data_IF_293378543040
#
_entry.id   IF_293378543040
#
_cell.length_a   1.000
_cell.length_b   1.000
_cell.length_c   1.000
_cell.angle_alpha   90.00
_cell.angle_beta   90.00
_cell.angle_gamma   90.00
#
_symmetry.space_group_name_H-M   'P 1'
#
loop_
_entity.id
_entity.type
_entity.pdbx_description
1 polymer ?
#
# COMPACT_ATOMS: atom_id res chain seq x y z
N UNK A 1 21.84 2.23 -10.55
CA UNK A 1 21.20 3.52 -11.28
C UNK A 1 20.14 4.20 -10.75
N UNK A 2 20.31 5.34 -10.03
CA UNK A 2 19.15 5.61 -8.53
C UNK A 2 18.63 6.65 -9.24
N UNK A 3 17.08 6.57 -9.18
CA UNK A 3 16.66 8.01 -9.88
C UNK A 3 16.64 9.08 -9.01
N UNK A 4 16.90 9.87 -10.24
CA UNK A 4 17.50 11.80 -10.31
C UNK A 4 16.61 12.46 -9.28
N UNK A 5 16.40 13.37 -8.55
CA UNK A 5 15.55 14.55 -8.41
C UNK A 5 15.86 15.78 -9.46
N UNK A 6 15.08 16.06 -10.45
CA UNK A 6 15.39 16.70 -11.39
C UNK A 6 15.74 18.02 -10.45
N UNK A 7 14.73 18.22 -9.27
CA UNK A 7 14.58 19.63 -9.07
C UNK A 7 15.37 19.95 -8.11
N UNK A 8 16.20 21.38 -8.91
CA UNK A 8 17.12 22.50 -7.80
C UNK A 8 16.27 23.19 -7.21
N UNK A 9 15.01 23.26 -7.36
CA UNK A 9 13.97 24.35 -6.41
C UNK A 9 13.00 23.34 -5.78
N UNK A 10 13.46 21.88 -4.75
CA UNK A 10 12.39 21.57 -3.90
C UNK A 10 13.07 22.09 -2.83
N UNK A 11 12.81 23.53 -2.34
CA UNK A 11 12.74 24.27 -0.93
C UNK A 11 12.27 23.40 0.27
N UNK A 12 10.89 23.41 -0.10
CA UNK A 12 10.13 22.18 0.95
C UNK A 12 10.38 20.68 1.66
N UNK A 13 10.60 19.89 0.25
CA UNK A 13 10.87 18.83 0.64
C UNK A 13 11.73 18.64 1.31
N UNK A 14 13.23 19.70 0.85
CA UNK A 14 14.33 19.57 1.44
C UNK A 14 14.47 20.21 2.76
N UNK A 15 13.47 21.06 3.06
CA UNK A 15 13.28 21.71 4.38
C UNK A 15 13.01 20.20 4.94
N UNK A 16 11.88 19.41 4.66
CA UNK A 16 11.05 18.49 5.13
C UNK A 16 12.31 17.19 5.56
N UNK A 17 13.13 16.48 4.44
CA UNK A 17 14.31 16.36 4.88
C UNK A 17 15.18 16.47 5.81
N UNK A 18 15.65 17.70 5.95
CA UNK A 18 16.58 18.26 7.06
C UNK A 18 15.78 17.37 8.06
N UNK A 19 14.71 18.15 8.33
CA UNK A 19 13.80 18.06 9.90
C UNK A 19 13.51 16.67 10.05
N UNK A 20 13.20 15.50 9.14
CA UNK A 20 13.32 14.27 9.31
C UNK A 20 14.51 14.11 9.98
N UNK A 21 15.66 14.21 9.23
CA UNK A 21 16.98 13.99 9.65
C UNK A 21 17.75 13.92 10.83
N UNK A 22 17.39 15.67 11.25
CA UNK A 22 17.35 16.50 12.76
C UNK A 22 16.76 15.67 13.87
N UNK A 23 15.52 15.20 13.20
CA UNK A 23 14.92 14.85 14.44
C UNK A 23 14.87 13.08 14.47
N UNK A 24 15.51 12.23 13.57
CA UNK A 24 16.18 11.16 14.20
C UNK A 24 16.03 10.01 14.97
N UNK A 25 16.55 10.40 15.72
CA UNK A 25 15.92 9.75 17.39
C UNK A 25 14.78 9.95 18.04
N UNK A 26 14.27 11.14 17.57
CA UNK A 26 12.68 11.61 18.47
C UNK A 26 11.80 10.33 17.86
N UNK A 27 11.78 10.72 16.31
CA UNK A 27 10.83 9.63 15.37
C UNK A 27 11.44 8.26 15.80
N UNK A 28 12.28 7.82 15.83
CA UNK A 28 12.43 6.44 15.97
C UNK A 28 12.45 6.18 17.85
N UNK A 29 12.34 6.74 18.32
CA UNK A 29 11.24 7.00 19.88
C UNK A 29 10.09 7.21 19.78
N UNK A 30 9.28 7.35 19.08
CA UNK A 30 7.94 7.74 18.64
C UNK A 30 7.21 6.13 18.45
N UNK A 31 7.99 5.96 17.05
CA UNK A 31 7.44 4.31 16.57
C UNK A 31 7.74 3.69 17.73
N UNK A 32 8.27 3.58 18.63
CA UNK A 32 8.79 2.34 19.30
C UNK A 32 7.62 2.18 20.47
N UNK A 33 7.17 3.88 20.83
CA UNK A 33 6.38 4.28 21.51
C UNK A 33 4.76 3.38 20.90
N UNK A 34 4.45 3.79 19.73
CA UNK A 34 3.12 3.46 18.89
C UNK A 34 3.02 2.30 18.69
N UNK A 35 4.11 1.71 18.64
CA UNK A 35 4.46 -0.07 18.58
C UNK A 35 4.08 -1.24 19.50
N UNK A 36 4.38 -0.17 20.66
CA UNK A 36 3.82 -0.29 22.34
C UNK A 36 2.37 -0.24 22.41
N UNK A 37 2.15 0.27 22.08
CA UNK A 37 -0.10 0.36 22.33
C UNK A 37 -0.19 -0.13 21.16
N UNK A 38 0.10 -0.29 19.63
CA UNK A 38 -0.83 -0.38 18.69
C UNK A 38 -0.20 -2.08 18.01
N UNK A 39 -0.41 -2.89 17.86
CA UNK A 39 -0.10 -3.67 16.58
C UNK A 39 0.14 -3.67 15.20
N UNK A 40 1.15 -3.98 14.74
CA UNK A 40 1.34 -3.40 13.33
C UNK A 40 0.90 -4.95 12.58
N UNK A 41 0.45 -4.51 11.33
CA UNK A 41 -0.19 -5.52 10.29
C UNK A 41 0.99 -6.41 10.08
N UNK A 42 0.69 -7.35 9.70
CA UNK A 42 1.63 -8.77 9.47
C UNK A 42 2.82 -8.60 8.32
N UNK A 43 1.99 -7.84 7.24
CA UNK A 43 2.65 -7.05 6.08
C UNK A 43 1.67 -5.61 5.62
N UNK A 44 2.70 -5.19 5.03
CA UNK A 44 2.13 -3.87 4.02
C UNK A 44 3.04 -3.44 2.68
N UNK A 45 2.47 -3.01 2.17
CA UNK A 45 3.16 -1.92 0.94
C UNK A 45 2.36 -0.37 0.93
N UNK A 46 3.29 0.24 0.62
CA UNK A 46 2.68 2.28 0.50
C UNK A 46 3.53 2.32 -0.26
N UNK A 47 2.43 2.74 -1.37
CA UNK A 47 2.71 3.81 -2.90
C UNK A 47 2.90 5.03 -1.99
N UNK A 48 4.32 6.04 -2.28
CA UNK A 48 4.02 7.33 -2.18
C UNK A 48 4.49 8.10 -3.00
N UNK A 49 4.26 9.52 -3.25
CA UNK A 49 4.47 10.53 -3.94
C UNK A 49 5.14 11.40 -3.43
N UNK A 50 6.79 11.98 -4.26
CA UNK A 50 7.22 13.34 -3.78
C UNK A 50 7.06 14.07 -4.67
N UNK A 51 6.26 15.50 -4.54
CA UNK A 51 5.56 16.46 -5.01
C UNK A 51 6.97 17.74 -4.83
N UNK A 52 8.17 17.49 -4.59
CA UNK A 52 8.92 18.29 -4.21
C UNK A 52 8.80 19.49 -3.44
N UNK A 53 7.28 19.92 -3.16
CA UNK A 53 6.66 20.97 -2.04
C UNK A 53 6.52 19.86 -0.37
N UNK A 54 5.57 18.39 -1.11
CA UNK A 54 5.28 17.37 -0.45
C UNK A 54 5.41 16.10 -0.64
N UNK A 55 5.51 14.87 0.54
CA UNK A 55 5.70 13.79 0.39
C UNK A 55 4.83 13.10 1.45
N UNK A 56 4.02 12.19 0.64
CA UNK A 56 2.84 11.58 0.99
C UNK A 56 2.37 10.24 0.43
N UNK A 57 2.00 9.37 1.57
CA UNK A 57 1.20 8.32 1.05
C UNK A 57 -0.14 7.99 0.57
N UNK A 58 -0.06 7.97 -1.06
CA UNK A 58 -1.10 7.74 -2.00
C UNK A 58 -1.83 6.42 -1.83
N UNK A 59 -1.40 5.31 -1.57
CA UNK A 59 -2.01 4.17 -1.17
C UNK A 59 -1.52 3.16 -0.27
N UNK A 60 -2.61 1.93 0.27
CA UNK A 60 -1.89 1.66 1.38
C UNK A 60 -2.19 -0.02 1.18
N UNK A 61 -1.51 -0.79 1.16
CA UNK A 61 -2.41 -2.14 0.61
C UNK A 61 -1.68 -2.79 1.68
N UNK A 62 -2.69 -3.44 2.81
CA UNK A 62 -2.30 -4.66 3.46
C UNK A 62 -2.36 -6.09 2.55
N UNK A 63 -2.13 -6.21 1.50
CA UNK A 63 -2.16 -8.05 0.57
C UNK A 63 -0.99 -7.17 -0.53
N UNK A 64 0.40 -6.67 -0.27
CA UNK A 64 1.25 -6.54 -1.02
C UNK A 64 1.80 -7.70 -2.22
N UNK A 65 1.35 -7.45 -2.82
CA UNK A 65 1.80 -8.53 -4.12
C UNK A 65 2.73 -8.59 -5.08
N UNK A 66 3.48 -7.56 -4.98
CA UNK A 66 4.92 -7.83 -5.68
C UNK A 66 6.37 -8.09 -4.80
N UNK A 67 6.18 -8.74 -3.83
CA UNK A 67 7.42 -9.39 -3.48
C UNK A 67 8.96 -9.33 -4.35
N UNK A 68 8.50 -10.14 -5.22
CA UNK A 68 9.46 -10.01 -6.66
C UNK A 68 9.72 -9.42 -7.10
N UNK A 69 9.36 -8.13 -6.83
CA UNK A 69 10.06 -7.10 -7.27
C UNK A 69 11.67 -6.24 -6.39
N UNK A 70 11.35 -7.12 -5.19
CA UNK A 70 12.46 -6.48 -4.28
C UNK A 70 13.82 -7.46 -4.37
N UNK A 71 14.61 -6.53 -4.30
CA UNK A 71 16.27 -7.38 -4.49
C UNK A 71 16.58 -8.37 -4.12
N UNK A 72 17.51 -8.76 -4.21
CA UNK A 72 17.88 -10.19 -3.61
C UNK A 72 18.42 -10.16 -2.08
N UNK A 73 19.56 -8.14 -2.20
CA UNK A 73 20.03 -8.03 -1.13
C UNK A 73 18.97 -7.69 -0.27
N UNK A 74 17.83 -7.32 -0.44
CA UNK A 74 16.73 -7.10 0.80
C UNK A 74 16.08 -8.10 1.36
N UNK A 75 16.39 -9.35 0.70
CA UNK A 75 15.91 -10.57 1.31
C UNK A 75 16.19 -11.31 3.03
N UNK A 76 17.30 -10.78 3.16
CA UNK A 76 17.57 -10.79 4.63
C UNK A 76 17.05 -10.34 5.36
N UNK A 77 16.61 -9.11 5.38
CA UNK A 77 15.87 -8.23 5.85
C UNK A 77 14.59 -8.53 6.25
N UNK A 78 13.95 -8.82 4.97
CA UNK A 78 12.91 -9.58 4.60
C UNK A 78 12.47 -10.55 5.80
N UNK A 79 13.28 -11.61 5.37
CA UNK A 79 13.45 -12.87 6.43
C UNK A 79 13.58 -12.79 8.21
N UNK A 80 14.38 -11.49 8.55
CA UNK A 80 14.38 -11.25 9.95
C UNK A 80 12.87 -10.67 10.89
N UNK A 81 12.59 -9.69 9.28
CA UNK A 81 11.18 -9.12 9.64
C UNK A 81 10.14 -10.47 9.91
N UNK A 82 10.18 -11.41 9.07
CA UNK A 82 9.22 -12.72 9.10
C UNK A 82 9.05 -13.08 10.36
N UNK A 83 10.55 -13.86 10.66
CA UNK A 83 11.20 -14.33 11.97
C UNK A 83 10.50 -13.29 13.39
N UNK A 84 10.78 -12.10 13.07
CA UNK A 84 9.75 -11.21 14.26
C UNK A 84 8.54 -11.09 14.43
N UNK A 85 7.94 -11.10 13.41
CA UNK A 85 6.52 -11.30 13.65
C UNK A 85 6.12 -12.57 13.59
N UNK A 86 6.24 -13.58 13.06
CA UNK A 86 6.01 -15.44 13.39
C UNK A 86 6.03 -15.02 14.75
N UNK A 87 6.98 -14.50 15.62
CA UNK A 87 7.39 -15.03 17.08
C UNK A 87 6.43 -14.13 17.79
N UNK A 88 6.07 -12.95 17.46
CA UNK A 88 4.87 -12.29 18.15
C UNK A 88 3.37 -13.06 17.95
N UNK A 89 3.08 -13.78 17.16
CA UNK A 89 2.13 -14.17 16.98
C UNK A 89 1.82 -15.81 17.00
N UNK A 90 3.05 -16.55 16.64
CA UNK A 90 2.50 -17.96 16.95
C UNK A 90 3.96 -18.31 17.16
N UNK A 91 4.78 -17.84 18.13
CA UNK A 91 5.98 -18.72 18.24
C UNK A 91 6.20 -20.21 17.93
N UNK A 92 5.50 -20.97 18.12
CA UNK A 92 5.29 -22.26 18.30
C UNK A 92 4.95 -22.80 16.64
N UNK A 93 4.64 -21.98 16.18
CA UNK A 93 4.06 -22.41 14.31
C UNK A 93 5.29 -22.55 13.18
N UNK A 94 5.10 -24.13 13.26
CA UNK A 94 5.64 -25.15 12.18
C UNK A 94 5.26 -24.61 10.64
N UNK A 95 4.16 -24.17 10.60
CA UNK A 95 3.92 -23.79 8.95
C UNK A 95 2.85 -22.72 9.06
N UNK A 96 2.67 -22.28 7.62
CA UNK A 96 2.14 -21.58 7.31
C UNK A 96 1.40 -21.70 5.98
N UNK A 97 0.12 -21.34 5.85
CA UNK A 97 -1.01 -21.36 4.37
C UNK A 97 -1.10 -19.82 4.05
N UNK A 98 -0.39 -20.47 2.64
CA UNK A 98 -0.20 -18.87 1.74
C UNK A 98 -1.82 -18.86 1.17
N UNK A 99 -2.45 -18.26 1.02
CA UNK A 99 -3.74 -18.43 0.36
C UNK A 99 -3.80 -17.12 -0.82
N UNK A 100 -3.73 -17.68 -1.99
CA UNK A 100 -3.42 -16.29 -2.92
C UNK A 100 -4.70 -16.00 -3.44
N UNK A 101 -5.07 -14.82 -4.21
CA UNK A 101 -5.80 -14.25 -4.87
C UNK A 101 -6.21 -15.16 -6.26
N UNK A 102 -7.86 -15.44 -6.51
CA UNK A 102 -8.64 -16.37 -7.27
C UNK A 102 -8.09 -16.14 -8.63
N UNK A 103 -7.97 -17.31 -9.51
CA UNK A 103 -7.24 -17.21 -10.82
C UNK A 103 -6.58 -16.36 -11.76
N UNK A 104 -4.96 -16.81 -11.02
CA UNK A 104 -4.21 -15.96 -11.55
C UNK A 104 -3.70 -16.57 -13.09
N UNK A 105 -3.53 -16.64 -13.94
CA UNK A 105 -2.56 -16.53 -15.10
C UNK A 105 -1.14 -15.48 -15.16
N UNK A 106 -1.32 -14.86 -14.45
CA UNK A 106 -0.40 -13.64 -13.97
C UNK A 106 0.97 -14.12 -13.58
N UNK A 107 1.73 -14.06 -14.42
CA UNK A 107 3.34 -14.58 -14.23
C UNK A 107 3.93 -14.08 -12.50
N UNK A 108 4.00 -12.75 -13.00
CA UNK A 108 4.31 -11.97 -11.69
C UNK A 108 4.03 -11.99 -10.73
N UNK A 109 2.68 -12.33 -10.96
CA UNK A 109 2.04 -12.76 -9.35
C UNK A 109 2.06 -13.95 -8.20
N UNK A 110 2.59 -14.78 -9.60
CA UNK A 110 2.93 -16.06 -9.46
C UNK A 110 4.41 -16.07 -9.21
N UNK A 111 5.72 -15.11 -9.09
CA UNK A 111 6.64 -15.32 -8.76
C UNK A 111 6.59 -14.40 -7.21
N UNK A 112 5.71 -13.45 -6.89
CA UNK A 112 5.04 -12.78 -5.93
C UNK A 112 4.91 -14.19 -5.07
N UNK A 113 4.49 -15.36 -5.24
CA UNK A 113 3.85 -15.92 -4.26
C UNK A 113 5.32 -16.94 -4.20
N UNK A 114 5.92 -17.08 -5.22
CA UNK A 114 7.49 -17.78 -4.92
C UNK A 114 8.43 -16.80 -4.17
N UNK A 115 8.55 -16.08 -4.12
CA UNK A 115 9.20 -14.65 -3.09
C UNK A 115 8.94 -15.15 -2.01
N UNK A 116 7.32 -14.76 -1.53
CA UNK A 116 6.53 -15.19 -0.34
C UNK A 116 6.89 -16.27 0.26
N UNK A 117 6.78 -17.42 -0.19
CA UNK A 117 7.21 -19.12 0.35
C UNK A 117 8.32 -19.41 0.19
N UNK A 118 9.69 -18.19 -0.38
CA UNK A 118 10.96 -18.16 0.15
C UNK A 118 11.50 -17.69 1.15
N UNK A 119 10.54 -16.20 1.48
CA UNK A 119 10.71 -15.63 2.91
C UNK A 119 10.44 -16.34 4.11
N UNK A 120 9.37 -17.00 4.18
CA UNK A 120 8.85 -17.62 5.15
C UNK A 120 9.48 -19.27 5.13
N UNK A 121 10.03 -20.19 4.24
CA UNK A 121 10.84 -20.42 4.38
C UNK A 121 11.76 -20.78 4.74
N UNK A 122 12.53 -19.55 4.53
CA UNK A 122 13.82 -18.90 5.34
C UNK A 122 13.60 -18.94 6.83
N UNK A 123 12.55 -18.22 7.18
CA UNK A 123 12.15 -17.78 8.01
C UNK A 123 11.60 -19.09 9.06
N UNK A 124 11.87 -20.08 8.81
CA UNK A 124 11.89 -21.28 9.38
C UNK A 124 10.37 -22.31 9.21
N UNK A 125 9.23 -22.01 8.67
CA UNK A 125 7.87 -22.32 8.30
C UNK A 125 8.09 -23.27 6.99
N UNK A 126 7.57 -24.72 7.30
CA UNK A 126 6.62 -25.34 6.41
C UNK A 126 5.40 -24.10 5.74
N UNK A 127 5.44 -24.08 3.93
CA UNK A 127 4.93 -23.01 4.08
C UNK A 127 3.88 -24.07 2.75
N UNK A 128 2.74 -23.73 2.55
CA UNK A 128 1.65 -24.82 1.65
C UNK A 128 0.92 -23.73 0.76
N UNK A 129 0.71 -23.60 -0.47
CA UNK A 129 0.09 -22.97 -1.29
C UNK A 129 -1.51 -23.03 -1.47
N UNK A 130 -2.58 -22.78 -0.50
CA UNK A 130 -4.01 -23.13 -0.66
C UNK A 130 -4.74 -22.10 -1.49
N UNK A 131 -5.07 -23.22 -2.79
CA UNK A 131 -6.11 -22.25 -3.72
C UNK A 131 -7.61 -22.20 -3.40
N UNK A 132 -7.75 -20.99 -3.44
CA UNK A 132 -9.24 -20.51 -3.69
C UNK A 132 -10.90 -21.13 -4.79
N UNK A 133 -9.02 -21.68 -5.60
CA UNK A 133 -10.14 -21.68 -7.02
C UNK A 133 -10.27 -22.89 -6.99
N UNK A 134 -12.22 -23.38 -6.90
CA UNK A 134 -12.30 -24.69 -7.17
C UNK A 134 -12.42 -25.34 -7.89
N UNK A 135 -11.98 -24.94 -8.87
CA UNK A 135 -11.58 -25.87 -10.66
C UNK A 135 -10.56 -26.73 -10.40
N UNK A 136 -9.34 -26.57 -8.96
CA UNK A 136 -8.00 -27.12 -8.86
C UNK A 136 -8.88 -27.83 -7.58
N UNK A 137 -8.89 -29.49 -8.06
CA UNK A 137 -9.43 -30.22 -7.11
C UNK A 137 -8.27 -31.23 -7.28
N UNK A 138 -6.83 -31.40 -7.24
CA UNK A 138 -5.55 -32.37 -7.19
C UNK A 138 -4.70 -30.86 -6.48
N UNK A 139 -3.56 -31.44 -6.16
CA UNK A 139 -2.03 -30.35 -6.45
C UNK A 139 -1.54 -30.17 -7.82
N UNK A 140 -1.39 -29.26 -8.17
CA UNK A 140 -0.97 -28.69 -9.45
C UNK A 140 0.08 -27.90 -9.16
N UNK A 141 0.97 -28.50 -9.99
CA UNK A 141 2.17 -27.63 -10.32
C UNK A 141 2.36 -26.37 -11.43
N UNK A 142 3.03 -25.47 -11.07
CA UNK A 142 3.08 -24.35 -11.94
C UNK A 142 4.73 -23.96 -12.18
N UNK A 143 4.61 -23.76 -13.24
CA UNK A 143 5.79 -23.20 -13.43
C UNK A 143 6.33 -21.96 -13.98
N UNK A 144 7.41 -21.43 -12.94
CA UNK A 144 7.41 -19.99 -13.29
C UNK A 144 8.18 -19.82 -14.38
N UNK A 145 8.36 -18.41 -15.11
CA UNK A 145 9.58 -17.83 -15.91
C UNK A 145 10.98 -17.89 -15.60
N UNK A 146 11.21 -17.84 -14.58
CA UNK A 146 12.87 -18.31 -13.67
C UNK A 146 13.20 -19.50 -13.77
N UNK A 147 12.21 -20.89 -13.95
CA UNK A 147 12.50 -21.89 -13.60
C UNK A 147 11.89 -22.32 -12.73
N UNK A 148 11.73 -21.88 -11.55
CA UNK A 148 11.31 -22.57 -10.50
C UNK A 148 9.84 -22.81 -10.50
N UNK A 149 9.13 -23.92 -9.67
CA UNK A 149 8.22 -24.52 -9.23
C UNK A 149 6.95 -23.63 -8.43
N UNK A 150 5.60 -23.97 -8.43
CA UNK A 150 4.64 -23.26 -7.05
C UNK A 150 3.80 -24.83 -7.43
N UNK A 151 3.86 -25.03 -6.05
CA UNK A 151 2.52 -26.17 -5.85
C UNK A 151 1.46 -25.21 -5.28
N UNK A 152 0.26 -25.26 -6.07
CA UNK A 152 -1.12 -25.01 -5.59
C UNK A 152 -1.82 -26.49 -5.22
N UNK A 153 -2.54 -26.16 -4.16
CA UNK A 153 -3.12 -27.02 -3.41
C UNK A 153 -4.60 -26.73 -3.21
N UNK A 154 -5.58 -27.75 -3.29
CA UNK A 154 -7.17 -27.37 -2.81
C UNK A 154 -7.03 -27.26 -1.31
N UNK A 155 -7.80 -26.38 -0.73
CA UNK A 155 -7.94 -26.64 0.29
C UNK A 155 -9.24 -27.31 0.81
N UNK A 156 -8.73 -27.64 2.11
CA UNK A 156 -9.22 -28.81 3.15
C UNK A 156 -10.24 -28.23 4.46
N UNK A 157 -11.33 -27.92 4.28
CA UNK A 157 -11.74 -27.45 5.38
C UNK A 157 -12.18 -28.51 6.31
N UNK A 158 -11.80 -28.64 7.90
CA UNK A 158 -12.31 -29.02 8.65
C UNK A 158 -13.37 -27.94 9.53
N UNK A 159 -14.12 -28.84 10.72
CA UNK A 159 -14.93 -28.13 11.19
C UNK A 159 -14.64 -27.34 12.27
N UNK A 160 -13.22 -27.10 11.92
CA UNK A 160 -12.38 -25.76 12.69
C UNK A 160 -11.20 -25.23 12.22
N UNK A 161 -10.54 -25.58 11.27
CA UNK A 161 -9.51 -25.57 11.03
C UNK A 161 -9.57 -25.60 9.47
N UNK A 162 -8.48 -24.94 8.71
CA UNK A 162 -8.69 -24.83 7.02
C UNK A 162 -6.92 -25.50 7.04
N UNK A 163 -6.57 -26.14 5.69
CA UNK A 163 -5.45 -26.59 5.57
C UNK A 163 -5.51 -26.85 4.39
N UNK A 164 -4.28 -27.92 4.11
CA UNK A 164 -4.53 -28.70 2.48
C UNK A 164 -4.38 -30.23 3.21
N UNK A 165 -4.10 -31.54 2.07
CA UNK A 165 -4.83 -32.95 2.42
C UNK A 165 -4.11 -33.46 3.64
N UNK A 166 -2.80 -33.15 3.87
CA UNK A 166 -1.38 -33.45 4.74
C UNK A 166 -0.74 -32.22 5.54
N UNK A 167 -1.71 -31.08 5.42
CA UNK A 167 -1.06 -29.96 6.21
C UNK A 167 -2.25 -29.32 6.79
N UNK A 168 -2.02 -29.00 8.55
CA UNK A 168 -2.62 -28.31 9.18
C UNK A 168 -2.06 -26.85 9.99
N UNK A 169 -2.05 -25.90 9.35
CA UNK A 169 -0.92 -25.04 9.93
C UNK A 169 -1.66 -24.10 11.25
N UNK A 170 -1.22 -23.22 12.25
CA UNK A 170 -1.16 -22.09 12.79
C UNK A 170 -1.63 -21.01 12.53
N UNK A 171 -1.58 -21.02 11.28
CA UNK A 171 -1.15 -19.34 10.91
C UNK A 171 -1.37 -19.66 9.54
N UNK A 172 -2.51 -18.57 9.16
CA UNK A 172 -2.93 -18.43 7.61
C UNK A 172 -2.63 -17.22 7.03
N UNK A 173 -2.03 -16.95 6.04
CA UNK A 173 -1.41 -15.93 5.14
C UNK A 173 -2.20 -15.65 4.06
N UNK A 174 -3.55 -14.48 3.48
CA UNK A 174 -4.41 -14.16 3.03
C UNK A 174 -3.05 -13.02 1.88
N UNK A 175 -2.76 -13.68 1.02
CA UNK A 175 -2.28 -12.68 -0.19
C UNK A 175 -3.35 -12.20 -1.21
N UNK A 176 -4.65 -12.10 -0.83
CA UNK A 176 -6.12 -12.16 -1.29
C UNK A 176 -7.05 -10.92 -0.93
N UNK A 177 -7.21 -10.12 -1.13
CA UNK A 177 -7.53 -9.26 -0.39
C UNK A 177 -8.81 -8.74 -0.44
N UNK A 178 -9.27 -10.38 -0.55
CA UNK A 178 -10.62 -10.40 -0.59
C UNK A 178 -11.75 -9.68 -1.11
N UNK A 179 -11.38 -8.74 -2.39
CA UNK A 179 -12.30 -8.28 -3.30
C UNK A 179 -13.35 -8.76 -3.95
N UNK A 180 -13.51 -9.86 -4.04
CA UNK A 180 -14.57 -10.78 -4.38
C UNK A 180 -15.63 -11.52 -3.10
N UNK A 181 -15.18 -10.80 -2.27
CA UNK A 181 -15.87 -12.04 -0.74
C UNK A 181 -14.89 -12.22 -0.11
N UNK A 182 -15.35 -12.60 1.00
CA UNK A 182 -14.69 -13.68 1.74
C UNK A 182 -15.07 -15.26 1.38
N UNK A 183 -14.49 -16.15 1.41
CA UNK A 183 -14.53 -17.08 0.86
C UNK A 183 -14.90 -18.08 2.45
N UNK A 184 -15.74 -19.03 2.01
CA UNK A 184 -16.77 -19.66 2.52
C UNK A 184 -15.91 -20.46 3.70
N UNK A 185 -15.02 -20.71 2.97
CA UNK A 185 -13.94 -21.95 4.03
C UNK A 185 -13.18 -21.08 4.37
N UNK A 186 -12.87 -19.62 4.75
CA UNK A 186 -12.19 -18.61 5.20
C UNK A 186 -12.89 -18.41 6.69
N UNK A 187 -14.61 -18.23 6.33
CA UNK A 187 -15.45 -17.73 7.46
C UNK A 187 -15.39 -18.85 8.74
N UNK A 188 -15.25 -17.92 10.31
CA UNK A 188 -15.51 -18.74 11.63
C UNK A 188 -14.03 -19.78 11.54
N UNK A 189 -12.95 -19.61 11.44
CA UNK A 189 -11.74 -19.99 12.01
C UNK A 189 -11.22 -19.27 13.33
N UNK A 190 -11.78 -20.04 14.50
CA UNK A 190 -11.36 -19.43 15.39
C UNK A 190 -10.02 -20.27 16.31
N UNK A 191 -9.38 -21.39 15.66
CA UNK A 191 -8.52 -21.71 15.72
C UNK A 191 -6.77 -21.44 15.47
N UNK A 192 -7.04 -21.17 14.14
CA UNK A 192 -5.99 -20.55 13.60
C UNK A 192 -5.91 -18.60 13.11
N UNK A 193 -4.83 -17.99 12.92
CA UNK A 193 -4.41 -16.83 12.66
C UNK A 193 -4.60 -16.95 11.74
N UNK A 194 -5.55 -16.08 11.48
CA UNK A 194 -5.74 -15.11 9.36
C UNK A 194 -5.28 -13.97 9.78
N UNK A 195 -4.43 -13.61 9.15
CA UNK A 195 -2.90 -12.34 8.35
C UNK A 195 -3.36 -11.90 7.15
N UNK A 196 -3.31 -10.76 6.90
CA UNK A 196 -4.20 -9.96 7.89
C UNK A 196 -5.65 -10.05 8.19
N UNK A 197 -6.11 -9.77 9.12
CA UNK A 197 -7.77 -10.27 9.93
C UNK A 197 -8.81 -10.24 8.63
N UNK A 198 -9.63 -10.75 8.88
CA UNK A 198 -10.72 -10.53 7.54
C UNK A 198 -11.34 -9.42 7.07
N UNK A 199 -11.47 -8.74 8.23
CA UNK A 199 -11.89 -7.03 8.35
C UNK A 199 -10.97 -6.01 7.39
N UNK A 200 -9.78 -6.52 7.39
CA UNK A 200 -8.82 -5.65 6.62
C UNK A 200 -8.80 -5.97 5.39
N UNK A 201 -10.05 -7.13 4.53
CA UNK A 201 -10.38 -7.00 2.98
C UNK A 201 -11.08 -6.20 2.70
N UNK A 202 -11.35 -6.02 1.59
CA UNK A 202 -12.15 -4.83 0.66
C UNK A 202 -13.62 -4.76 0.64
N UNK A 203 -13.93 -5.73 1.22
CA UNK A 203 -15.52 -6.04 1.44
C UNK A 203 -15.97 -5.32 2.32
N UNK A 204 -15.27 -4.98 3.80
CA UNK A 204 -15.25 -3.66 4.97
C UNK A 204 -14.52 -2.99 4.70
N UNK A 205 -12.91 -2.92 4.28
CA UNK A 205 -12.41 -1.67 4.93
C UNK A 205 -12.48 -0.81 3.79
N UNK A 206 -12.32 0.59 3.84
CA UNK A 206 -12.25 1.75 3.08
C UNK A 206 -11.62 2.47 3.29
N UNK A 207 -10.72 2.85 2.06
CA UNK A 207 -9.70 3.94 2.09
C UNK A 207 -10.15 5.36 2.57
N UNK A 208 -11.22 5.81 2.88
CA UNK A 208 -11.46 7.07 3.36
C UNK A 208 -11.49 6.65 4.93
N UNK A 209 -11.61 5.40 5.51
CA UNK A 209 -11.79 5.31 7.28
C UNK A 209 -9.83 5.03 7.26
N UNK A 210 -9.06 4.46 6.78
CA UNK A 210 -7.44 4.75 6.49
C UNK A 210 -7.18 6.13 6.87
N UNK A 211 -7.35 7.20 5.36
CA UNK A 211 -7.16 8.56 5.55
C UNK A 211 -7.31 9.29 6.77
N UNK A 212 -8.74 8.90 7.69
CA UNK A 212 -9.18 9.30 8.50
C UNK A 212 -8.08 9.00 9.92
N UNK A 213 -8.05 7.82 9.75
CA UNK A 213 -6.63 7.46 10.83
C UNK A 213 -5.55 7.80 10.67
N UNK A 214 -5.00 8.43 9.66
CA UNK A 214 -3.43 8.93 9.02
C UNK A 214 -3.75 10.78 9.36
N UNK A 215 -4.79 11.09 9.39
CA UNK A 215 -5.00 12.42 9.71
C UNK A 215 -4.66 12.84 11.34
N UNK A 216 -4.67 11.40 11.84
CA UNK A 216 -4.63 11.78 13.29
C UNK A 216 -3.10 11.48 13.83
N UNK A 217 -2.89 9.98 13.00
CA UNK A 217 -1.43 10.27 13.26
C UNK A 217 -0.11 11.44 12.53
N UNK A 218 -0.71 12.04 11.52
CA UNK A 218 0.15 13.30 11.04
C UNK A 218 0.14 14.38 11.77
N UNK A 219 -1.45 15.07 12.28
CA UNK A 219 -1.54 15.74 13.06
C UNK A 219 -0.75 15.29 14.72
N UNK A 220 -0.23 14.18 15.09
CA UNK A 220 0.80 14.40 16.43
C UNK A 220 2.46 14.12 15.78
N UNK A 221 2.83 13.32 14.61
CA UNK A 221 4.14 13.36 14.42
C UNK A 221 4.64 14.65 13.76
N UNK A 222 4.16 15.66 13.01
CA UNK A 222 4.07 16.67 12.35
C UNK A 222 4.43 17.72 13.50
N UNK A 223 3.43 17.50 14.40
CA UNK A 223 4.07 18.53 15.94
C UNK A 223 5.00 17.86 16.65
N UNK A 224 5.63 16.81 16.54
CA UNK A 224 6.83 16.06 16.84
C UNK A 224 8.20 17.06 16.42
N UNK A 225 7.93 16.87 14.61
CA UNK A 225 8.97 17.34 13.97
C UNK A 225 8.89 18.74 13.57
N UNK A 226 7.94 19.48 13.88
CA UNK A 226 7.35 21.13 13.77
C UNK A 226 7.32 21.33 12.31
N UNK A 227 6.80 20.36 12.12
CA UNK A 227 6.78 20.94 10.26
C UNK A 227 4.57 20.90 9.89
N UNK A 228 4.70 21.80 8.88
CA UNK A 228 2.88 21.03 8.50
C UNK A 228 2.35 20.44 8.27
N UNK A 229 1.37 19.62 8.76
CA UNK A 229 0.67 18.68 8.34
C UNK A 229 0.68 18.25 6.87
N UNK A 230 0.08 19.47 6.12
CA UNK A 230 0.02 19.47 4.91
C UNK A 230 1.43 18.57 4.12
N UNK A 231 2.28 19.11 4.59
CA UNK A 231 3.25 18.38 3.87
C UNK A 231 3.42 17.17 3.76
N UNK A 232 2.46 16.62 4.82
CA UNK A 232 2.89 14.87 4.77
C UNK A 232 0.92 14.47 4.72
N UNK A 233 0.30 15.09 4.59
CA UNK A 233 -1.02 14.39 4.67
C UNK A 233 -1.71 15.02 3.12
N UNK A 234 -2.36 14.33 2.19
CA UNK A 234 -3.65 15.20 0.82
C UNK A 234 -4.33 15.11 1.69
N UNK A 235 -5.05 16.16 1.75
CA UNK A 235 -6.85 16.69 1.64
C UNK A 235 -7.47 15.53 0.93
N UNK A 236 -8.29 15.27 1.99
CA UNK A 236 -9.76 14.46 0.91
C UNK A 236 -10.60 14.58 1.97
N UNK A 237 -12.05 14.07 0.64
CA UNK A 237 -13.21 13.83 1.15
C UNK A 237 -14.08 12.60 0.46
N UNK A 238 -14.70 11.97 0.88
CA UNK A 238 -15.71 11.10 0.57
C UNK A 238 -16.98 11.45 0.03
N UNK A 239 -17.55 10.68 -1.05
CA UNK A 239 -19.10 10.59 -1.65
C UNK A 239 -19.16 9.45 -1.98
N UNK A 240 -20.67 9.41 -1.14
CA UNK A 240 -21.37 7.81 -1.30
C UNK A 240 -22.80 8.09 -2.53
N UNK A 241 -23.13 6.56 -2.65
CA UNK A 241 -24.02 6.61 -3.12
C UNK A 241 -24.43 6.58 -5.01
N UNK A 242 -22.82 6.45 -5.45
CA UNK A 242 -22.58 7.16 -6.50
C UNK A 242 -22.94 5.95 -8.01
N UNK A 243 -23.74 6.10 -8.83
CA UNK A 243 -23.33 5.39 -10.08
C UNK A 243 -23.18 5.92 -11.35
N UNK A 244 -21.88 5.30 -11.80
CA UNK A 244 -21.34 6.42 -12.65
C UNK A 244 -21.91 5.58 -13.55
N UNK A 245 -23.15 4.55 -14.33
CA UNK A 245 -23.82 4.29 -15.39
C UNK A 245 -25.03 5.36 -15.27
N UNK A 246 -26.09 5.64 -14.10
CA UNK A 246 -27.35 6.25 -14.33
C UNK A 246 -26.97 7.81 -14.04
N UNK A 247 -25.38 8.33 -13.75
CA UNK A 247 -25.00 9.50 -13.25
C UNK A 247 -26.14 9.94 -11.97
N UNK A 248 -25.89 9.13 -11.42
CA UNK A 248 -26.57 9.17 -9.66
C UNK A 248 -25.02 9.83 -8.98
N UNK A 249 -25.41 10.84 -8.48
CA UNK A 249 -24.54 11.60 -7.27
C UNK A 249 -23.37 12.49 -8.57
N UNK A 250 -23.48 12.51 -9.16
CA UNK A 250 -22.65 13.71 -10.39
C UNK A 250 -22.59 15.12 -9.24
N UNK A 251 -23.26 15.34 -8.70
CA UNK A 251 -23.51 17.08 -8.08
C UNK A 251 -22.26 16.77 -6.63
N UNK A 252 -22.61 15.71 -5.85
CA UNK A 252 -21.78 15.65 -4.93
C UNK A 252 -20.22 15.34 -5.02
N UNK A 253 -20.33 14.30 -6.09
CA UNK A 253 -18.93 14.32 -6.81
C UNK A 253 -18.33 15.89 -7.21
N UNK A 254 -18.71 16.58 -8.21
CA UNK A 254 -18.75 18.04 -8.53
C UNK A 254 -18.19 18.61 -7.42
N UNK A 255 -19.00 19.10 -6.02
CA UNK A 255 -19.14 19.55 -4.81
C UNK A 255 -17.67 19.20 -4.01
N UNK A 256 -17.16 18.05 -3.77
CA UNK A 256 -16.55 17.31 -3.21
C UNK A 256 -15.26 17.38 -4.13
N UNK A 257 -14.86 17.40 -5.28
CA UNK A 257 -13.91 17.71 -6.36
C UNK A 257 -13.29 19.56 -5.90
N UNK A 258 -14.43 20.13 -6.18
CA UNK A 258 -14.32 22.01 -6.10
C UNK A 258 -13.86 21.86 -4.32
N UNK A 259 -14.46 21.28 -3.64
CA UNK A 259 -13.96 21.79 -2.16
C UNK A 259 -12.77 21.01 -1.90
N UNK A 260 -11.85 20.03 -2.46
CA UNK A 260 -10.77 19.38 -2.04
C UNK A 260 -9.75 20.74 -2.59
N UNK A 261 -9.95 20.76 -4.38
CA UNK A 261 -9.04 22.17 -4.67
C UNK A 261 -8.93 23.36 -4.30
N UNK A 262 -10.00 23.63 -3.75
CA UNK A 262 -10.12 24.72 -3.01
C UNK A 262 -9.13 24.97 -1.65
N UNK A 263 -9.17 24.11 -1.14
CA UNK A 263 -8.35 23.39 0.08
C UNK A 263 -7.22 23.96 -0.79
N UNK A 264 -5.96 23.00 -1.95
CA UNK A 264 -5.37 22.68 -2.25
C UNK A 264 -4.38 24.19 -2.35
N UNK A 265 -5.27 24.60 -3.51
CA UNK A 265 -4.68 26.37 -3.73
C UNK A 265 -4.79 27.21 -2.96
N UNK A 266 -5.83 27.34 -2.02
CA UNK A 266 -5.23 28.04 -0.80
C UNK A 266 -3.78 27.79 -0.11
N UNK A 267 -3.18 25.87 0.03
CA UNK A 267 -1.88 26.12 0.55
C UNK A 267 -0.84 26.23 -0.75
N UNK A 268 -1.10 26.06 -2.18
CA UNK A 268 -0.53 25.91 -3.02
C UNK A 268 -0.03 27.64 -2.66
N UNK A 269 -1.01 28.87 -2.97
CA UNK A 269 -1.04 30.06 -2.60
C UNK A 269 0.27 30.43 -1.49
N UNK A 270 -0.01 29.83 -0.18
CA UNK A 270 0.61 30.12 0.85
C UNK A 270 2.53 29.72 0.63
N UNK A 271 2.32 28.89 0.02
CA UNK A 271 4.03 28.36 -0.50
C UNK A 271 4.12 28.65 -1.62
N UNK A 272 3.73 29.44 -2.27
CA UNK A 272 3.81 30.06 -3.72
C UNK A 272 4.28 28.62 -5.11
N UNK A 273 3.68 27.86 -4.62
CA UNK A 273 3.50 26.76 -5.65
C UNK A 273 2.79 27.33 -6.90
N UNK A 274 3.12 27.01 -7.84
CA UNK A 274 2.24 27.73 -9.36
C UNK A 274 1.84 26.65 -10.27
N UNK A 275 1.94 25.01 -9.75
CA UNK A 275 1.59 24.17 -10.63
C UNK A 275 -0.10 24.17 -10.41
N UNK A 276 -0.56 23.43 -11.76
CA UNK A 276 -1.88 23.38 -11.47
C UNK A 276 -2.58 22.37 -10.59
N UNK A 277 -3.49 22.67 -9.40
CA UNK A 277 -3.80 21.79 -9.07
C UNK A 277 -4.60 20.46 -9.29
N UNK A 278 -4.48 19.36 -9.00
CA UNK A 278 -5.32 18.62 -9.23
C UNK A 278 -5.98 17.16 -8.02
N UNK A 279 -7.01 16.81 -8.44
CA UNK A 279 -7.33 15.32 -7.36
C UNK A 279 -7.70 14.16 -7.95
N UNK A 280 -7.29 12.98 -7.14
CA UNK A 280 -7.44 12.07 -7.69
C UNK A 280 -8.78 11.64 -7.27
N UNK A 281 -9.70 11.12 -7.87
CA UNK A 281 -11.31 10.67 -7.92
C UNK A 281 -10.34 8.59 -7.87
N UNK A 282 -11.19 8.16 -6.99
CA UNK A 282 -10.55 7.12 -6.34
C UNK A 282 -11.99 6.21 -5.90
N UNK A 283 -12.17 4.89 -6.12
CA UNK A 283 -13.15 3.91 -5.43
C UNK A 283 -12.73 3.99 -4.58
N UNK A 284 -13.75 3.76 -3.30
CA UNK A 284 -13.14 3.81 -1.68
C UNK A 284 -12.63 2.52 -0.99
N UNK A 285 -13.37 1.13 -1.50
CA UNK A 285 -12.86 -0.10 -1.52
C UNK A 285 -12.36 -0.60 -2.77
N UNK A 286 -11.37 -1.57 -3.17
CA UNK A 286 -10.64 -2.00 -3.71
C UNK A 286 -9.22 -1.47 -4.14
N UNK A 287 -8.33 -2.06 -5.18
CA UNK A 287 -7.02 -2.31 -4.90
C UNK A 287 -6.52 -2.05 -6.75
N UNK A 288 -5.03 -1.77 -7.13
CA UNK A 288 -4.25 -1.90 -8.49
C UNK A 288 -4.81 -0.42 -9.19
N UNK A 289 -4.92 0.55 -8.85
CA UNK A 289 -4.99 1.76 -9.36
C UNK A 289 -6.27 1.79 -10.47
N UNK A 290 -7.24 0.35 -10.49
CA UNK A 290 -8.76 0.14 -10.79
C UNK A 290 -9.56 1.82 -10.18
N UNK A 291 -10.31 1.82 -11.27
CA UNK A 291 -11.35 3.20 -10.84
C UNK A 291 -11.02 4.43 -10.21
N UNK A 292 -9.93 4.74 -11.11
CA UNK A 292 -8.87 5.85 -10.39
C UNK A 292 -8.59 7.24 -11.93
N UNK A 293 -9.20 7.63 -11.26
CA UNK A 293 -9.39 9.62 -12.46
C UNK A 293 -8.90 10.76 -12.19
N UNK A 294 -8.05 11.18 -12.68
CA UNK A 294 -7.12 12.69 -12.26
C UNK A 294 -8.29 13.48 -12.84
N UNK A 295 -8.68 14.87 -11.62
CA UNK A 295 -9.41 16.12 -12.19
C UNK A 295 -8.63 17.37 -11.87
N UNK A 296 -8.78 18.04 -12.58
CA UNK A 296 -8.25 19.26 -12.09
C UNK A 296 -9.68 20.75 -11.99
N UNK A 297 -11.12 20.25 -12.28
CA UNK A 297 -11.94 21.32 -12.47
C UNK A 297 -13.35 20.21 -11.84
N UNK A 298 -14.10 20.83 -11.00
CA UNK A 298 -15.47 19.59 -11.28
C UNK A 298 -16.12 19.72 -12.61
N UNK A 299 -16.20 20.96 -13.36
CA UNK A 299 -16.81 20.68 -14.39
C UNK A 299 -16.49 19.03 -15.30
N UNK A 300 -15.38 18.50 -15.01
CA UNK A 300 -15.33 17.31 -15.51
C UNK A 300 -15.83 16.35 -15.04
N UNK A 301 -16.59 16.64 -13.65
CA UNK A 301 -17.34 15.23 -12.97
C UNK A 301 -18.81 15.77 -13.73
N UNK A 302 -19.19 16.31 -14.43
CA UNK A 302 -20.49 16.36 -14.80
C UNK A 302 -20.72 16.03 -16.51
N UNK A 303 -19.91 15.60 -17.03
CA UNK A 303 -19.73 15.49 -18.23
C UNK A 303 -18.95 13.92 -18.83
N UNK A 304 -18.80 13.18 -18.01
CA UNK A 304 -18.04 12.04 -18.17
C UNK A 304 -18.14 10.96 -19.59
N UNK A 305 -17.77 10.99 -20.17
CA UNK A 305 -17.87 10.34 -21.52
C UNK A 305 -17.93 8.94 -20.98
N UNK A 306 -18.33 8.00 -22.14
CA UNK A 306 -18.89 6.42 -21.67
C UNK A 306 -17.76 5.50 -21.43
N UNK A 307 -16.33 6.30 -21.93
CA UNK A 307 -14.50 5.33 -21.34
C UNK A 307 -15.05 5.32 -20.04
N UNK A 308 -14.87 6.78 -19.76
CA UNK A 308 -14.57 7.00 -18.12
C UNK A 308 -15.66 6.96 -17.13
N UNK A 309 -16.76 6.78 -17.74
CA UNK A 309 -17.92 5.83 -16.79
C UNK A 309 -17.72 4.08 -16.69
N UNK A 310 -17.49 3.77 -17.59
CA UNK A 310 -17.13 2.75 -17.75
C UNK A 310 -15.75 2.09 -16.87
N UNK A 311 -15.01 2.89 -16.57
CA UNK A 311 -13.14 2.97 -16.03
C UNK A 311 -13.65 2.97 -14.41
N UNK A 312 -14.60 3.73 -14.18
CA UNK A 312 -15.08 4.35 -12.84
C UNK A 312 -16.22 3.34 -12.17
N UNK A 313 -16.94 2.51 -13.33
CA UNK A 313 -17.94 1.65 -12.76
C UNK A 313 -17.95 0.46 -11.96
N UNK A 314 -16.74 0.00 -12.49
CA UNK A 314 -16.01 -1.35 -11.71
C UNK A 314 -14.73 -1.13 -11.06
N UNK A 315 -14.60 -2.17 -10.61
CA UNK A 315 -13.21 -2.00 -10.13
C UNK A 315 -12.77 -3.96 -10.03
N UNK A 316 -12.03 -4.27 -9.25
CA UNK A 316 -11.37 -6.02 -9.44
C UNK A 316 -12.60 -6.90 -9.32
N UNK A 317 -12.55 -7.69 -9.83
CA UNK A 317 -13.74 -9.11 -9.98
C UNK A 317 -15.45 -7.96 -10.80
N UNK A 318 -14.98 -7.17 -11.41
CA UNK A 318 -16.71 -6.32 -11.70
C UNK A 318 -17.37 -5.90 -10.76
N UNK A 319 -16.72 -5.77 -9.09
CA UNK A 319 -17.62 -4.63 -8.29
C UNK A 319 -18.12 -3.70 -8.69
N UNK A 320 -19.39 -3.22 -8.26
CA UNK A 320 -19.79 -1.77 -8.59
C UNK A 320 -19.18 -0.66 -7.65
N UNK A 321 -18.66 0.35 -8.17
CA UNK A 321 -17.95 1.36 -7.26
C UNK A 321 -19.82 2.23 -6.96
N UNK A 322 -19.59 1.98 -5.39
CA UNK A 322 -20.71 2.71 -4.71
C UNK A 322 -20.43 4.00 -3.83
N UNK A 323 -19.07 3.86 -3.56
CA UNK A 323 -18.31 4.75 -2.77
C UNK A 323 -17.24 5.37 -3.18
N UNK A 324 -17.29 6.25 -3.48
CA UNK A 324 -15.78 7.23 -3.79
C UNK A 324 -15.14 8.08 -2.91
N UNK A 325 -13.75 8.04 -3.25
CA UNK A 325 -12.59 9.52 -1.96
C UNK A 325 -12.22 9.82 -3.48
N UNK A 326 -12.22 11.65 -2.70
CA UNK A 326 -11.77 12.24 -3.76
C UNK A 326 -10.43 12.98 -3.01
N UNK A 327 -9.26 12.89 -3.56
CA UNK A 327 -7.88 12.92 -2.49
C UNK A 327 -7.27 13.89 -3.78
N UNK A 328 -6.67 14.79 -2.87
CA UNK A 328 -5.63 15.62 -3.46
C UNK A 328 -4.41 15.27 -4.16
N UNK A 329 -4.27 15.36 -5.48
CA UNK A 329 -3.18 15.20 -6.11
C UNK A 329 -2.29 15.19 -5.82
N UNK A 330 -1.32 14.51 -5.89
CA UNK A 330 0.46 14.49 -5.36
C UNK A 330 1.16 14.64 -6.68
N UNK A 331 1.79 15.21 -7.81
CA UNK A 331 2.59 15.24 -8.89
C UNK A 331 3.84 14.12 -8.16
N UNK A 332 3.85 13.67 -8.89
CA UNK A 332 5.80 12.40 -8.90
C UNK A 332 7.25 13.29 -9.42
N UNK A 333 7.98 14.27 -8.82
CA UNK A 333 9.15 14.59 -9.42
C UNK A 333 10.40 13.76 -9.70
N UNK A 334 9.77 12.29 -9.30
CA UNK A 334 11.11 11.38 -9.97
C UNK A 334 11.05 10.97 -11.19
N UNK A 335 12.10 10.97 -11.31
CA UNK A 335 12.53 10.12 -12.44
C UNK A 335 13.52 9.04 -12.24
N UNK A 336 13.69 8.09 -13.43
CA UNK A 336 14.75 7.12 -13.49
C UNK A 336 14.80 7.22 -15.29
N UNK A 337 16.23 8.34 -15.31
CA UNK A 337 16.00 8.52 -16.68
C UNK A 337 14.95 9.73 -17.19
N UNK A 338 14.46 9.83 -18.77
CA UNK A 338 12.83 10.45 -19.04
C UNK A 338 11.97 10.02 -18.33
N UNK A 339 11.81 9.03 -17.93
CA UNK A 339 10.39 8.34 -17.23
C UNK A 339 10.30 8.69 -15.65
N UNK A 340 8.69 9.05 -15.48
CA UNK A 340 8.53 9.48 -14.12
C UNK A 340 8.48 7.99 -13.35
N UNK A 341 8.56 8.16 -12.28
CA UNK A 341 8.37 7.35 -11.36
C UNK A 341 8.00 7.75 -9.40
N UNK A 342 7.46 6.48 -9.08
CA UNK A 342 6.94 6.41 -7.78
C UNK A 342 7.34 5.39 -6.89
N UNK A 343 7.57 5.62 -5.36
CA UNK A 343 8.29 4.68 -4.37
C UNK A 343 7.23 3.79 -3.83
N UNK A 344 7.47 2.54 -3.96
CA UNK A 344 6.55 1.57 -3.03
C UNK A 344 7.63 1.07 -1.99
N UNK A 345 7.12 1.48 -1.05
CA UNK A 345 7.80 0.69 0.38
C UNK A 345 6.96 -0.63 0.99
N UNK A 346 8.32 -1.65 1.37
CA UNK A 346 7.37 -2.79 1.58
C UNK A 346 7.88 -2.74 3.44
N UNK A 347 6.94 -3.29 3.94
CA UNK A 347 6.78 -3.78 5.42
C UNK A 347 6.63 -4.80 5.81
N UNK A 348 7.34 -5.57 6.58
CA UNK A 348 7.03 -6.83 7.34
C UNK A 348 7.13 -6.32 8.74
N UNK A 349 5.94 -6.86 9.53
CA UNK A 349 5.70 -5.88 10.94
C UNK A 349 5.84 -5.09 11.16
N UNK A 350 6.61 -3.87 11.83
CA UNK A 350 7.09 -2.68 12.04
C UNK A 350 8.56 -2.39 11.25
N UNK A 351 9.06 -3.29 10.35
CA UNK A 351 10.39 -2.85 9.76
C UNK A 351 9.94 -2.57 8.36
N UNK A 352 10.81 -1.49 7.99
CA UNK A 352 10.99 -1.57 6.68
C UNK A 352 11.90 -2.86 6.06
N UNK A 353 11.43 -3.22 5.07
CA UNK A 353 12.64 -4.21 4.83
C UNK A 353 12.81 -3.95 2.99
N UNK A 354 12.26 -2.76 2.72
CA UNK A 354 12.67 -2.46 1.01
C UNK A 354 12.11 -1.56 0.39
N UNK A 355 11.95 -1.72 -0.75
CA UNK A 355 10.74 -1.37 -1.90
C UNK A 355 11.02 -1.49 -3.41
N UNK A 356 10.50 -0.62 -4.10
CA UNK A 356 10.83 -0.59 -5.61
C UNK A 356 10.00 0.65 -6.37
N UNK A 357 10.71 1.56 -7.58
CA UNK A 357 10.20 2.12 -8.07
C UNK A 357 9.34 1.51 -8.95
N UNK A 358 7.86 1.93 -9.13
CA UNK A 358 7.09 2.01 -10.13
C UNK A 358 7.29 2.91 -11.38
N UNK A 359 7.83 2.40 -12.28
CA UNK A 359 8.38 3.45 -13.19
C UNK A 359 7.65 3.45 -14.65
N UNK A 360 7.26 4.49 -15.27
CA UNK A 360 6.37 4.40 -16.57
C UNK A 360 6.82 5.65 -17.02
N UNK A 361 7.03 5.50 -18.48
CA UNK A 361 7.86 6.11 -19.18
C UNK A 361 6.64 6.98 -20.12
N UNK A 362 5.85 6.82 -20.81
CA UNK A 362 4.28 7.19 -21.39
C UNK A 362 3.41 7.80 -20.19
N UNK A 363 4.08 8.06 -19.13
CA UNK A 363 3.08 9.12 -18.05
C UNK A 363 3.65 10.41 -17.76
N UNK A 364 3.12 10.87 -17.57
CA UNK A 364 3.21 12.61 -16.42
C UNK A 364 2.95 12.51 -15.53
N UNK A 365 3.93 13.17 -14.55
CA UNK A 365 3.82 13.95 -13.34
C UNK A 365 2.41 13.82 -12.40
N UNK A 366 1.57 14.44 -12.90
CA UNK A 366 -0.02 13.98 -12.61
C UNK A 366 -1.00 12.93 -12.85
N UNK A 367 -0.12 12.01 -13.56
CA UNK A 367 -1.39 10.97 -14.15
C UNK A 367 -1.06 9.79 -13.17
N UNK A 368 -2.15 8.67 -13.61
CA UNK A 368 -1.96 7.66 -12.38
C UNK A 368 -0.74 6.83 -13.24
N UNK A 369 0.76 5.92 -12.39
CA UNK A 369 1.55 5.64 -12.98
C UNK A 369 0.90 3.84 -12.32
N UNK A 370 0.36 3.28 -12.08
CA UNK A 370 -0.02 2.81 -11.92
C UNK A 370 -1.28 2.44 -12.80
N UNK A 371 -0.93 1.68 -13.91
CA UNK A 371 -1.54 1.36 -15.67
C UNK A 371 -0.47 1.09 -16.45
N UNK A 372 -1.22 0.23 -17.41
CA UNK A 372 -0.12 -0.26 -18.09
C UNK A 372 0.77 -0.10 -19.08
N UNK A 373 1.93 -0.58 -19.37
CA UNK A 373 2.56 0.30 -19.32
C UNK A 373 3.68 0.27 -18.45
N UNK A 374 3.57 0.07 -17.23
CA UNK A 374 4.89 0.43 -16.26
C UNK A 374 5.61 -0.57 -16.32
N UNK A 375 6.74 -0.50 -15.48
CA UNK A 375 7.49 -1.43 -14.54
C UNK A 375 8.29 -1.28 -13.40
N UNK A 376 8.79 -1.99 -13.02
CA UNK A 376 9.80 -1.93 -11.69
C UNK A 376 10.73 -2.10 -11.88
N UNK A 377 11.44 -1.01 -10.91
CA UNK A 377 13.38 -1.20 -10.82
C UNK A 377 13.70 -1.14 -9.24
N UNK A 378 13.63 -2.03 -8.88
CA UNK A 378 13.98 -2.16 -7.22
C UNK A 378 14.75 -0.97 -7.03
N UNK A 379 14.58 -0.69 -5.15
CA UNK A 379 15.22 0.63 -4.64
C UNK A 379 16.17 -0.18 -4.46
N UNK A 380 17.46 -0.41 -5.19
CA UNK A 380 18.76 -1.07 -4.27
C UNK A 380 19.83 0.18 -4.99
N UNK A 381 20.62 0.16 -4.00
CA UNK A 381 21.38 1.32 -3.61
C UNK A 381 22.65 0.38 -3.41
N UNK A 382 23.57 0.72 -4.18
CA UNK A 382 24.85 -0.02 -3.96
C UNK A 382 25.54 -0.06 -2.65
N UNK A 383 25.30 0.69 -1.83
CA UNK A 383 25.33 1.20 -0.25
C UNK A 383 24.35 0.41 0.18
N UNK A 384 24.80 0.55 1.96
CA UNK A 384 24.14 0.02 2.70
C UNK A 384 22.69 0.95 3.18
N UNK A 385 21.88 0.51 2.79
CA UNK A 385 20.39 0.33 2.44
C UNK A 385 20.00 1.54 3.95
N UNK A 386 20.54 0.86 5.43
CA UNK A 386 20.25 1.35 6.58
C UNK A 386 20.93 2.20 7.21
N UNK A 387 21.75 2.73 6.45
CA UNK A 387 22.81 3.93 7.11
C UNK A 387 22.36 5.62 6.90
N UNK A 388 21.67 5.99 7.33
CA UNK A 388 21.49 7.86 7.22
C UNK A 388 23.03 8.29 7.46
N UNK A 389 22.74 9.26 6.19
CA UNK A 389 24.30 10.16 6.29
C UNK A 389 23.72 11.90 6.80
N UNK A 390 23.83 12.25 7.85
CA UNK A 390 22.82 13.38 8.48
C UNK A 390 23.55 14.00 7.52
N UNK A 391 25.06 14.23 7.86
CA UNK A 391 25.86 15.50 7.15
C UNK A 391 25.81 16.06 5.21
N UNK A 392 25.33 14.75 5.05
CA UNK A 392 25.03 15.33 3.22
C UNK A 392 24.19 15.74 3.35
N UNK A 393 24.25 16.99 2.08
CA UNK A 393 23.62 17.83 1.29
C UNK A 393 22.34 17.24 1.13
N UNK A 394 21.19 17.72 1.68
CA UNK A 394 19.74 17.26 1.51
C UNK A 394 19.30 16.86 -0.37
N UNK A 395 18.32 16.13 -0.46
CA UNK A 395 18.27 15.37 -1.56
C UNK A 395 19.47 15.13 -2.57
N UNK A 396 20.44 15.35 -1.93
CA UNK A 396 21.98 14.49 -2.87
C UNK A 396 22.28 12.84 -2.14
N UNK A 397 21.33 12.60 -0.99
CA UNK A 397 21.84 11.11 -0.42
C UNK A 397 20.74 10.03 -0.77
N UNK A 398 21.13 8.74 -1.51
CA UNK A 398 20.25 7.85 -1.96
C UNK A 398 19.69 7.23 -0.14
N UNK A 399 20.49 6.84 0.46
CA UNK A 399 19.98 6.37 2.16
C UNK A 399 19.08 7.07 2.82
N UNK A 400 19.39 8.47 2.42
CA UNK A 400 18.74 9.84 3.85
C UNK A 400 17.32 9.94 3.09
N UNK A 401 17.01 9.65 1.38
CA UNK A 401 15.92 9.87 0.95
C UNK A 401 15.07 9.00 1.42
N UNK A 402 15.20 7.16 1.33
CA UNK A 402 14.69 5.70 1.14
C UNK A 402 14.42 6.30 2.76
N UNK A 403 14.76 6.79 3.86
CA UNK A 403 14.47 6.82 5.41
C UNK A 403 13.61 7.88 5.27
N UNK A 404 13.32 9.19 4.76
CA UNK A 404 12.17 9.46 4.70
C UNK A 404 11.20 8.61 3.80
N UNK A 405 11.70 8.04 3.02
CA UNK A 405 10.09 7.10 2.68
C UNK A 405 9.87 6.07 3.39
N UNK A 406 10.75 5.40 3.97
CA UNK A 406 10.21 4.67 5.61
C UNK A 406 9.75 4.97 6.14
N UNK A 407 9.61 6.34 6.78
CA UNK A 407 9.37 7.73 7.45
C UNK A 407 7.55 7.41 7.00
N UNK A 408 7.79 7.71 5.96
CA UNK A 408 6.23 8.03 5.65
C UNK A 408 5.64 7.08 5.78
N UNK A 409 5.99 5.52 5.35
CA UNK A 409 5.60 4.54 5.05
C UNK A 409 4.91 3.85 6.80
N UNK A 410 5.73 3.69 7.46
CA UNK A 410 5.64 3.65 8.98
C UNK A 410 4.54 4.35 9.37
N UNK A 411 4.80 5.18 9.16
CA UNK A 411 3.22 6.71 9.72
C UNK A 411 1.96 6.14 9.07
N UNK A 412 1.76 5.49 7.57
CA UNK A 412 0.73 4.91 6.73
C UNK A 412 0.60 3.86 7.57
N UNK A 413 1.66 3.12 8.00
CA UNK A 413 1.45 1.45 8.66
C UNK A 413 0.57 1.54 10.24
N UNK A 414 1.34 2.66 10.91
CA UNK A 414 0.85 3.21 12.23
C UNK A 414 -0.63 3.52 12.09
N UNK A 415 -1.60 3.97 11.02
CA UNK A 415 -2.52 4.60 10.50
C UNK A 415 -3.70 3.36 10.25
N UNK A 416 -2.69 2.36 9.58
CA UNK A 416 -3.69 0.86 9.14
C UNK A 416 -3.54 -0.14 10.48
N UNK A 417 -2.89 0.45 11.75
CA UNK A 417 -3.39 -0.51 12.84
C UNK A 417 -4.08 0.25 13.76
N UNK A 418 -4.16 1.66 13.62
CA UNK A 418 -5.40 2.06 14.39
C UNK A 418 -6.34 1.92 13.39
N UNK A 419 -6.53 1.75 12.37
CA UNK A 419 -7.84 1.28 11.25
C UNK A 419 -8.39 0.20 11.87
N UNK A 420 -7.50 -0.97 11.78
CA UNK A 420 -7.73 -2.45 12.13
C UNK A 420 -8.49 -2.52 13.88
N UNK A 421 -7.73 -1.82 14.62
CA UNK A 421 -8.19 -1.74 16.26
C UNK A 421 -9.49 -1.34 16.00
N UNK A 422 -9.77 -0.23 15.17
CA UNK A 422 -11.34 0.99 15.09
C UNK A 422 -12.07 -0.27 14.60
N UNK A 423 -11.81 -0.82 13.50
CA UNK A 423 -13.01 -2.11 12.89
C UNK A 423 -12.81 -3.15 13.07
N UNK A 424 -12.00 -3.31 14.14
CA UNK A 424 -12.33 -4.75 15.21
C UNK A 424 -13.74 -5.32 15.08
N UNK A 425 -14.24 -6.64 14.78
CA UNK A 425 -15.58 -6.37 14.98
C UNK A 425 -15.95 -7.39 16.69
N UNK A 426 -14.41 -7.39 17.09
CA UNK A 426 -14.58 -8.42 18.81
C UNK A 426 -14.13 -7.23 19.37
N UNK A 427 -13.60 -6.09 19.03
CA UNK A 427 -13.87 -4.79 20.10
C UNK A 427 -14.96 -4.59 20.76
N UNK A 428 -14.70 -4.74 22.34
CA UNK A 428 -15.19 -4.45 23.31
C UNK A 428 -15.86 -3.02 23.18
N UNK A 429 -17.32 -2.64 22.98
CA UNK A 429 -18.01 -1.18 22.94
C UNK A 429 -17.48 -1.01 23.95
N UNK A 430 -16.30 -0.27 24.22
CA UNK A 430 -16.47 0.48 25.08
C UNK A 430 -16.98 2.15 25.61
#
# INVERSE_FOLDING_TARGET
MIPHLISTESGPVLELEQRILEAQPAIERWFRLEWMEHSPPFYASVDLRNGGFKLAPVDTNLFPGGWNNLSDEMLPLAVQAAMAAIEKICPEAKGLLLIPEKHTRNTFYLENLAKLTQIFHQAGLKVHVGTVDDTITEPKHVQLPNGSELLLEPLVRSKRRLGTKDFDPCTILLNNDLSSGVPTNLAGLYEQYVLPPLQAGWTVRRKSTHFKSYDDVIKRFAKLIGVDPWMLNPYFTQCGNIDFQERQGENCLADAVDTVLAKVRKKYKEYGIHEKPFVAVKADAGTYGMGVMMVHDASEMKDLNRKTRNKMSVVKEGMEVRDVIIQEGIPSIERLQEAVCEPVVYMMDRYVVGGFYRVHADRGPSENLNSPGMHFVPLAFDEQFNVTHPEAKPGTNGPNRFYMYGVIARLALVAASYELERTDPEAETV
#
